data_IF_653063602497
#
_entry.id   IF_653063602497
#
_cell.length_a   1.000
_cell.length_b   1.000
_cell.length_c   1.000
_cell.angle_alpha   90.00
_cell.angle_beta   90.00
_cell.angle_gamma   90.00
#
_symmetry.space_group_name_H-M   'P 1'
#
loop_
_entity.id
_entity.type
_entity.pdbx_description
1 polymer ?
#
# COMPACT_ATOMS: atom_id res chain seq x y z
N UNK A 1 -28.86 -10.72 23.18
CA UNK A 1 -27.22 -10.93 23.55
C UNK A 1 -26.55 -11.32 22.42
N UNK A 2 -27.14 -12.34 21.40
CA UNK A 2 -26.62 -13.02 20.01
C UNK A 2 -26.19 -11.70 19.09
N UNK A 3 -26.54 -10.77 18.53
CA UNK A 3 -26.39 -9.61 17.88
C UNK A 3 -25.79 -8.51 18.60
N UNK A 4 -25.99 -8.54 19.68
CA UNK A 4 -24.35 -7.32 20.03
C UNK A 4 -23.04 -8.25 19.80
N UNK A 5 -23.07 -9.68 20.35
CA UNK A 5 -22.03 -9.97 20.19
C UNK A 5 -21.49 -9.97 18.99
N UNK A 6 -22.57 -10.23 17.50
CA UNK A 6 -22.04 -10.64 16.47
C UNK A 6 -21.75 -9.30 15.94
N UNK A 7 -21.90 -7.92 16.45
CA UNK A 7 -21.79 -6.79 16.09
C UNK A 7 -19.91 -6.05 16.47
N UNK A 8 -19.90 -6.46 18.09
CA UNK A 8 -18.75 -6.33 18.61
C UNK A 8 -17.59 -7.53 17.45
N UNK A 9 -18.26 -8.45 17.30
CA UNK A 9 -17.09 -9.66 15.86
C UNK A 9 -16.75 -8.71 14.41
N UNK A 10 -17.87 -8.17 13.72
CA UNK A 10 -17.77 -7.38 13.17
C UNK A 10 -16.66 -6.22 13.09
N UNK A 11 -16.72 -4.97 14.23
CA UNK A 11 -16.29 -4.40 14.69
C UNK A 11 -14.74 -4.84 14.66
N UNK A 12 -14.20 -5.65 15.15
CA UNK A 12 -13.12 -6.55 15.29
C UNK A 12 -12.54 -6.89 14.40
N UNK A 13 -13.43 -7.31 13.15
CA UNK A 13 -13.10 -8.08 11.69
C UNK A 13 -12.29 -6.67 10.76
N UNK A 14 -13.46 -5.24 11.08
CA UNK A 14 -13.49 -4.53 10.64
C UNK A 14 -12.23 -3.76 10.55
N UNK A 15 -11.48 -3.52 12.72
CA UNK A 15 -10.47 -2.74 13.15
C UNK A 15 -9.00 -3.85 12.41
N UNK A 16 -9.23 -4.99 12.68
CA UNK A 16 -8.24 -5.87 11.85
C UNK A 16 -7.82 -5.18 10.85
N UNK A 17 -8.79 -5.22 9.94
CA UNK A 17 -8.75 -5.02 8.38
C UNK A 17 -7.97 -3.87 7.90
N UNK A 18 -8.34 -2.77 8.78
CA UNK A 18 -8.17 -1.50 8.79
C UNK A 18 -6.46 -1.34 9.08
N UNK A 19 -5.83 -2.17 9.87
CA UNK A 19 -4.79 -2.70 10.78
C UNK A 19 -3.69 -2.90 9.50
N UNK A 20 -4.37 -3.89 8.88
CA UNK A 20 -3.38 -4.41 7.57
C UNK A 20 -3.83 -3.48 6.80
N UNK A 21 -4.80 -2.83 6.37
CA UNK A 21 -4.93 -1.57 4.97
C UNK A 21 -3.87 -0.66 5.49
N UNK A 22 -2.96 -0.42 6.56
CA UNK A 22 -2.12 0.49 6.37
C UNK A 22 -0.51 -0.36 5.79
N UNK A 23 -0.39 -1.85 6.17
CA UNK A 23 0.39 -2.45 5.98
C UNK A 23 0.71 -2.58 4.11
N UNK A 24 -0.77 -2.94 3.63
CA UNK A 24 -0.74 -3.19 2.47
C UNK A 24 -0.60 -1.85 1.72
N UNK A 25 -0.66 -0.53 2.14
CA UNK A 25 -0.24 0.90 1.57
C UNK A 25 1.35 0.74 1.81
N UNK A 26 1.80 0.36 2.76
CA UNK A 26 3.27 0.69 3.19
C UNK A 26 3.71 -0.49 2.19
N UNK A 27 3.54 -1.70 1.57
CA UNK A 27 3.72 -2.42 0.86
C UNK A 27 4.03 -2.34 -0.56
N UNK A 28 2.51 -1.46 -1.24
CA UNK A 28 2.38 -1.12 -2.03
C UNK A 28 3.39 0.31 -2.70
N UNK A 29 3.38 1.38 -1.69
CA UNK A 29 4.72 2.72 -1.53
C UNK A 29 6.01 1.96 -1.76
N UNK A 30 6.53 0.87 -1.01
CA UNK A 30 7.74 0.24 -1.08
C UNK A 30 7.79 -0.67 -2.84
N UNK A 31 6.90 -0.80 -3.50
CA UNK A 31 6.89 -1.86 -4.78
C UNK A 31 6.98 -0.25 -5.95
N UNK A 32 6.26 0.57 -5.66
CA UNK A 32 6.31 1.62 -6.60
C UNK A 32 7.46 2.31 -6.30
N UNK A 33 7.75 2.94 -5.40
CA UNK A 33 9.47 3.24 -5.04
C UNK A 33 10.25 2.43 -5.84
N UNK A 34 10.33 1.05 -5.40
CA UNK A 34 11.45 0.20 -6.53
C UNK A 34 11.43 0.50 -7.99
N UNK A 35 9.81 0.72 -8.22
CA UNK A 35 9.95 0.49 -9.78
C UNK A 35 10.28 1.82 -10.52
N UNK A 36 9.91 2.96 -9.66
CA UNK A 36 10.21 4.27 -9.86
C UNK A 36 12.18 4.42 -10.24
N UNK A 37 12.52 3.74 -9.26
CA UNK A 37 13.74 3.45 -9.61
C UNK A 37 14.56 2.86 -10.52
N UNK A 38 13.84 1.75 -11.15
CA UNK A 38 14.26 1.39 -12.41
C UNK A 38 13.76 1.56 -13.48
N UNK A 39 12.76 2.63 -13.34
CA UNK A 39 12.45 3.82 -14.71
C UNK A 39 13.73 4.88 -15.00
N UNK A 40 13.96 5.39 -13.50
CA UNK A 40 14.91 6.28 -13.39
C UNK A 40 16.07 5.92 -14.31
N UNK A 41 16.73 4.40 -13.75
CA UNK A 41 17.86 3.64 -14.32
C UNK A 41 17.76 3.66 -15.77
N UNK A 42 16.39 3.42 -16.57
CA UNK A 42 16.07 2.83 -17.80
C UNK A 42 16.09 4.33 -18.53
N UNK A 43 16.17 5.34 -17.58
CA UNK A 43 15.51 6.60 -18.99
C UNK A 43 16.95 6.52 -19.72
N UNK A 44 16.64 6.70 -20.73
CA UNK A 44 17.96 7.71 -21.66
C UNK A 44 17.97 8.81 -21.33
N UNK A 45 19.47 9.26 -20.96
CA UNK A 45 20.07 10.18 -20.96
C UNK A 45 20.17 11.49 -22.64
N UNK A 46 19.13 11.95 -22.53
CA UNK A 46 19.08 13.06 -23.69
C UNK A 46 20.16 13.93 -23.35
N UNK A 47 21.13 14.01 -24.42
CA UNK A 47 22.25 14.91 -24.03
C UNK A 47 21.76 15.61 -25.29
N UNK A 48 21.18 17.43 -24.55
CA UNK A 48 21.01 18.41 -25.48
C UNK A 48 22.41 18.82 -25.25
N UNK A 49 23.22 18.63 -26.60
CA UNK A 49 24.58 19.30 -27.09
C UNK A 49 24.18 20.65 -27.49
N UNK A 50 24.44 21.47 -27.63
CA UNK A 50 24.24 22.86 -27.68
C UNK A 50 24.87 23.22 -29.23
#
# INVERSE_FOLDING_TARGET
MVETKMHCIKLLGDKLSARRFDSQVNEIHARVTVLNRFIELGRPLTQVTP
#
